data_IF_348324191740
#
_entry.id   IF_348324191740
#
_cell.length_a   1.000
_cell.length_b   1.000
_cell.length_c   1.000
_cell.angle_alpha   90.00
_cell.angle_beta   90.00
_cell.angle_gamma   90.00
#
_symmetry.space_group_name_H-M   'P 1'
#
loop_
_entity.id
_entity.type
_entity.pdbx_description
1 polymer ?
#
# COMPACT_ATOMS: atom_id res chain seq x y z
N UNK A 1 -2.95 3.23 11.86
CA UNK A 1 -4.78 3.20 11.77
C UNK A 1 -4.91 3.63 10.11
N UNK A 2 -6.15 3.41 9.78
CA UNK A 2 -6.62 4.19 7.96
C UNK A 2 -7.13 5.49 8.56
N UNK A 3 -7.86 6.00 9.66
CA UNK A 3 -8.52 7.17 9.96
C UNK A 3 -6.47 8.48 10.02
N UNK A 4 -5.54 7.50 10.46
CA UNK A 4 -4.44 8.50 10.78
C UNK A 4 -3.41 8.39 9.24
N UNK A 5 -3.70 7.74 8.61
CA UNK A 5 -3.48 7.79 7.34
C UNK A 5 -3.95 8.64 6.40
N UNK A 6 -5.52 8.94 6.62
CA UNK A 6 -6.12 9.86 5.94
C UNK A 6 -5.71 11.63 6.31
N UNK A 7 -5.47 11.53 7.90
CA UNK A 7 -5.24 12.69 8.29
C UNK A 7 -3.78 13.28 7.97
N UNK A 8 -3.02 12.82 7.90
CA UNK A 8 -1.21 12.86 7.21
C UNK A 8 -1.39 12.68 6.26
N UNK A 9 -2.08 12.17 5.17
CA UNK A 9 -2.29 12.68 3.66
C UNK A 9 -3.34 14.24 3.52
N UNK A 10 -3.96 14.84 4.44
CA UNK A 10 -4.53 16.33 4.54
C UNK A 10 -3.49 17.17 5.38
N UNK A 11 -2.68 16.63 6.12
CA UNK A 11 -1.59 17.27 6.74
C UNK A 11 -1.08 17.76 6.00
N UNK A 12 -0.40 16.71 5.19
CA UNK A 12 0.64 16.87 4.02
C UNK A 12 -0.27 18.06 2.77
N UNK A 13 -1.04 18.06 2.12
CA UNK A 13 -1.81 18.34 1.33
C UNK A 13 -1.95 20.46 2.10
N UNK A 14 -2.41 20.26 3.07
CA UNK A 14 -2.51 21.58 3.63
C UNK A 14 -1.16 21.88 3.54
N UNK A 15 0.28 21.99 3.90
CA UNK A 15 1.74 22.00 3.83
C UNK A 15 1.76 22.59 2.71
N UNK A 16 1.94 21.47 1.77
CA UNK A 16 1.89 21.58 -0.01
C UNK A 16 1.38 23.06 -0.24
N UNK A 17 -0.16 23.12 0.01
CA UNK A 17 -0.72 24.36 -0.21
C UNK A 17 -0.35 25.71 0.47
N UNK A 18 0.04 25.56 1.78
CA UNK A 18 0.69 26.92 2.37
C UNK A 18 2.20 27.15 1.21
N UNK A 19 2.99 26.33 0.64
CA UNK A 19 4.26 26.69 0.28
C UNK A 19 3.94 26.81 -1.23
N UNK A 20 3.00 26.71 -1.98
CA UNK A 20 2.47 27.24 -3.31
C UNK A 20 1.83 28.66 -3.17
N UNK A 21 1.05 28.62 -2.26
CA UNK A 21 0.43 29.95 -1.79
C UNK A 21 1.27 31.12 -1.67
N UNK A 22 2.55 30.67 -0.67
CA UNK A 22 3.64 32.08 -0.46
C UNK A 22 4.80 32.17 -1.75
N UNK A 23 5.05 30.88 -2.54
CA UNK A 23 6.18 30.58 -3.50
C UNK A 23 5.73 31.15 -4.96
N UNK A 24 4.45 31.01 -4.79
CA UNK A 24 3.64 31.19 -6.31
C UNK A 24 3.77 30.15 -7.15
N UNK A 25 4.84 29.14 -6.99
CA UNK A 25 4.79 27.56 -7.32
C UNK A 25 5.32 26.57 -6.31
N UNK A 26 4.60 24.74 -6.64
CA UNK A 26 5.30 24.19 -6.29
C UNK A 26 6.76 24.37 -5.76
N UNK A 27 7.35 24.60 -4.27
CA UNK A 27 8.81 24.62 -3.91
C UNK A 27 9.37 22.99 -3.69
N UNK A 28 9.94 22.31 -3.58
CA UNK A 28 10.14 21.28 -3.20
C UNK A 28 11.09 21.24 -1.82
N UNK A 29 9.91 20.62 -0.83
CA UNK A 29 10.41 20.88 0.64
C UNK A 29 11.36 19.83 1.16
N UNK A 30 11.67 18.96 0.65
CA UNK A 30 12.02 17.50 1.02
C UNK A 30 11.40 16.77 1.87
N UNK A 31 10.22 16.60 1.52
CA UNK A 31 9.31 15.83 2.47
C UNK A 31 8.60 14.84 1.76
N UNK A 32 8.56 13.67 2.21
CA UNK A 32 7.53 12.73 1.41
C UNK A 32 6.10 12.32 1.98
N UNK A 33 5.37 12.20 1.22
CA UNK A 33 3.91 11.52 1.98
C UNK A 33 4.23 10.43 3.09
N UNK A 34 5.02 9.32 2.33
CA UNK A 34 5.80 8.21 2.72
C UNK A 34 6.81 8.19 3.05
N UNK A 35 7.50 7.50 4.47
CA UNK A 35 8.44 7.49 4.99
C UNK A 35 8.37 8.83 5.91
N UNK A 36 8.18 10.18 5.84
CA UNK A 36 7.97 11.50 6.64
C UNK A 36 7.05 11.40 7.86
N UNK A 37 5.48 11.10 6.78
CA UNK A 37 4.24 11.10 7.70
C UNK A 37 3.73 10.15 8.23
N UNK A 38 4.18 9.15 7.00
CA UNK A 38 3.28 7.28 7.13
C UNK A 38 4.62 6.52 6.84
N UNK A 39 4.55 5.53 8.12
CA UNK A 39 5.53 4.54 8.31
C UNK A 39 5.05 3.64 7.43
N UNK A 40 6.32 2.82 6.85
CA UNK A 40 5.63 1.60 5.87
C UNK A 40 5.31 0.05 6.73
N UNK A 41 5.69 0.50 7.99
CA UNK A 41 4.93 -0.42 9.07
C UNK A 41 3.67 -0.29 9.11
N UNK A 42 3.44 0.97 9.34
CA UNK A 42 1.60 1.37 9.07
C UNK A 42 1.08 0.55 8.28
N UNK A 43 1.62 0.85 6.73
CA UNK A 43 0.93 0.94 5.64
C UNK A 43 0.42 -0.88 5.58
N UNK A 44 1.92 -2.05 6.35
CA UNK A 44 2.06 -3.21 6.08
C UNK A 44 0.87 -3.49 7.27
N UNK A 45 0.56 -3.00 7.77
CA UNK A 45 -0.23 -3.76 9.06
C UNK A 45 -1.75 -3.35 9.23
N UNK A 46 -2.24 -3.54 8.03
CA UNK A 46 -3.32 -2.81 7.20
C UNK A 46 -3.79 -4.68 6.63
N UNK A 47 -4.67 -5.70 7.17
CA UNK A 47 -5.13 -6.83 6.55
C UNK A 47 -5.96 -6.75 5.70
N UNK A 48 -6.47 -5.26 4.70
CA UNK A 48 -7.35 -5.34 3.78
C UNK A 48 -8.39 -5.75 4.47
N UNK A 49 -9.19 -5.57 5.54
CA UNK A 49 -10.01 -6.11 5.95
C UNK A 49 -11.84 -5.55 5.83
N UNK A 50 -11.76 -4.66 5.30
CA UNK A 50 -12.35 -3.27 4.48
C UNK A 50 -13.65 -2.79 5.49
N UNK A 51 -12.91 -2.72 7.13
CA UNK A 51 -13.93 -2.28 7.77
C UNK A 51 -14.05 -1.14 8.03
N UNK A 52 -13.09 -0.28 7.64
CA UNK A 52 -12.60 1.39 7.71
C UNK A 52 -13.36 1.82 6.82
N UNK A 53 -13.84 0.83 5.45
CA UNK A 53 -14.71 1.61 4.14
C UNK A 53 -16.15 1.42 5.06
N UNK A 54 -16.95 0.48 5.86
CA UNK A 54 -17.61 -0.17 6.15
C UNK A 54 -18.59 1.31 6.93
N UNK A 55 -17.52 1.50 7.73
CA UNK A 55 -17.72 2.02 9.07
C UNK A 55 -17.49 3.66 8.98
N UNK A 56 -17.71 3.85 7.44
CA UNK A 56 -17.18 5.32 6.96
C UNK A 56 -18.33 6.22 7.00
N UNK A 57 -18.47 7.29 7.56
CA UNK A 57 -19.45 8.47 7.91
C UNK A 57 -19.53 9.09 6.68
N UNK A 58 -18.77 9.13 6.20
CA UNK A 58 -18.51 10.30 4.60
C UNK A 58 -18.23 9.29 3.79
N UNK A 59 -18.74 8.41 3.27
CA UNK A 59 -18.44 7.07 2.28
C UNK A 59 -17.21 7.38 1.43
N UNK A 60 -16.07 7.70 2.50
CA UNK A 60 -14.78 7.33 1.59
C UNK A 60 -14.32 6.50 1.59
N UNK A 61 -13.17 5.77 1.10
CA UNK A 61 -12.30 4.41 0.97
C UNK A 61 -11.18 4.79 1.51
N UNK A 62 -10.48 5.29 2.44
CA UNK A 62 -9.08 4.57 3.05
C UNK A 62 -8.47 3.33 2.31
N UNK A 63 -9.04 2.70 2.29
CA UNK A 63 -8.42 1.73 1.83
C UNK A 63 -7.73 1.22 0.41
N UNK A 64 -8.17 2.36 -0.70
CA UNK A 64 -7.65 2.75 -2.22
C UNK A 64 -6.36 3.34 -1.73
N UNK A 65 -6.10 4.39 -1.03
CA UNK A 65 -5.36 5.35 -1.02
C UNK A 65 -4.48 3.90 -0.24
N UNK A 66 -4.57 3.45 0.55
CA UNK A 66 -3.47 2.47 1.32
C UNK A 66 -2.87 1.50 0.71
N UNK A 67 -3.78 0.80 -0.71
CA UNK A 67 -3.26 -0.10 -1.53
C UNK A 67 -2.46 0.15 -2.62
N UNK A 68 -2.68 1.75 -3.07
CA UNK A 68 -2.08 2.67 -3.84
C UNK A 68 -0.43 3.00 -3.19
N UNK A 69 -0.17 3.13 -2.14
CA UNK A 69 0.70 3.86 -1.46
C UNK A 69 1.54 2.12 -1.19
N UNK A 70 0.88 0.91 -0.90
CA UNK A 70 1.53 -0.34 -0.98
C UNK A 70 1.85 -0.61 -2.58
N UNK A 71 1.55 -0.11 -3.46
CA UNK A 71 1.93 -0.23 -5.23
C UNK A 71 3.19 0.41 -5.41
N UNK A 72 3.23 1.45 -4.73
CA UNK A 72 4.23 2.41 -5.47
C UNK A 72 5.31 2.00 -4.44
N UNK A 73 5.45 1.87 -3.34
CA UNK A 73 6.57 1.06 -2.35
C UNK A 73 7.01 -0.21 -3.51
N UNK A 74 6.17 -1.21 -4.02
CA UNK A 74 6.88 -2.50 -4.29
C UNK A 74 7.54 -1.86 -5.84
N UNK A 75 6.74 -1.30 -6.68
CA UNK A 75 7.09 -1.14 -8.12
C UNK A 75 7.90 0.07 -8.12
N UNK A 76 8.06 1.02 -7.54
CA UNK A 76 8.46 2.26 -7.64
C UNK A 76 9.91 2.38 -6.67
N UNK A 77 10.13 1.93 -5.13
CA UNK A 77 10.93 1.77 -4.59
C UNK A 77 11.32 0.26 -4.31
N UNK A 78 11.20 -0.62 -4.81
CA UNK A 78 11.42 -2.33 -4.79
C UNK A 78 11.71 -2.66 -3.11
N UNK A 79 10.86 -1.87 -2.87
CA UNK A 79 10.58 -2.20 -1.28
C UNK A 79 9.66 -3.67 -0.58
N UNK A 80 9.35 -4.76 -1.28
CA UNK A 80 9.24 -6.02 -1.07
C UNK A 80 9.54 -6.46 0.04
N UNK A 81 8.99 -6.95 1.19
CA UNK A 81 9.57 -7.89 2.15
C UNK A 81 10.09 -9.20 1.37
N UNK A 82 11.07 -9.92 1.74
CA UNK A 82 12.05 -11.05 1.15
C UNK A 82 10.87 -11.94 1.11
N UNK A 83 9.90 -12.04 2.28
CA UNK A 83 8.81 -13.88 1.45
C UNK A 83 7.69 -13.29 0.54
N UNK A 84 7.58 -11.87 0.09
CA UNK A 84 7.33 -11.70 -0.60
C UNK A 84 7.55 -11.41 -2.27
N UNK A 85 8.57 -11.45 -1.86
CA UNK A 85 9.90 -11.97 -3.35
C UNK A 85 9.72 -13.62 -4.01
N UNK A 86 9.65 -13.96 -2.64
CA UNK A 86 9.17 -16.01 -3.32
C UNK A 86 7.91 -16.04 -4.13
N UNK A 87 7.31 -15.23 -3.36
CA UNK A 87 5.32 -15.52 -3.74
C UNK A 87 5.57 -14.85 -5.28
N UNK A 88 5.87 -13.68 -5.26
CA UNK A 88 6.10 -13.01 -6.82
C UNK A 88 6.67 -14.17 -7.96
N UNK A 89 7.91 -14.42 -8.02
CA UNK A 89 8.82 -15.20 -8.75
C UNK A 89 7.91 -16.76 -8.66
N UNK A 90 7.47 -16.97 -7.62
CA UNK A 90 6.67 -18.53 -8.03
C UNK A 90 5.38 -17.67 -8.78
N UNK A 91 4.70 -17.08 -8.69
CA UNK A 91 3.13 -15.95 -9.03
C UNK A 91 3.41 -15.95 -11.12
N UNK A 92 4.66 -15.64 -11.23
CA UNK A 92 5.20 -15.41 -12.69
C UNK A 92 5.05 -16.58 -12.93
N UNK A 93 6.28 -17.51 -12.60
CA UNK A 93 6.54 -18.58 -13.27
C UNK A 93 5.90 -20.11 -13.11
N UNK A 94 4.86 -20.05 -12.08
CA UNK A 94 3.78 -21.29 -11.65
C UNK A 94 2.77 -21.01 -11.87
N UNK A 95 2.08 -19.76 -12.01
CA UNK A 95 0.86 -19.31 -11.38
C UNK A 95 0.32 -19.34 -10.16
N UNK A 96 1.10 -20.06 -9.50
CA UNK A 96 0.68 -20.28 -7.99
C UNK A 96 2.01 -19.36 -7.15
N UNK A 97 1.06 -18.89 -6.13
CA UNK A 97 2.37 -18.07 -5.04
C UNK A 97 3.02 -19.25 -4.36
N UNK A 98 2.95 -20.57 -4.30
CA UNK A 98 3.04 -21.14 -3.22
C UNK A 98 3.80 -22.14 -4.50
N UNK A 99 4.86 -23.25 -4.43
CA UNK A 99 6.47 -23.84 -5.48
C UNK A 99 5.27 -25.03 -5.37
N UNK A 100 4.15 -25.39 -5.51
CA UNK A 100 3.77 -26.79 -5.49
C UNK A 100 3.97 -27.47 -7.30
N UNK A 101 3.99 -28.35 -7.45
CA UNK A 101 3.77 -28.35 -8.67
C UNK A 101 2.66 -28.64 -9.76
N UNK A 102 1.86 -28.33 -10.84
CA UNK A 102 1.02 -28.23 -11.45
C UNK A 102 0.47 -29.32 -11.48
N UNK A 103 1.50 -30.52 -11.77
CA UNK A 103 0.98 -31.93 -11.45
C UNK A 103 0.54 -32.42 -9.89
N UNK A 104 0.70 -31.66 -8.94
CA UNK A 104 0.36 -32.16 -7.74
C UNK A 104 -1.16 -31.25 -7.97
N UNK A 105 -1.74 -30.67 -8.22
CA UNK A 105 -2.68 -30.00 -8.24
C UNK A 105 -4.38 -30.74 -7.52
N UNK A 106 -4.22 -31.60 -8.14
CA UNK A 106 -5.49 -32.64 -8.58
C UNK A 106 -5.63 -33.88 -7.51
N UNK A 107 -4.33 -33.70 -6.60
CA UNK A 107 -3.96 -35.38 -5.43
C UNK A 107 -5.20 -35.33 -4.33
N UNK A 108 -6.12 -34.14 -4.19
CA UNK A 108 -6.97 -34.01 -3.31
C UNK A 108 -8.31 -34.18 -4.25
N UNK A 109 -8.41 -34.67 -5.35
CA UNK A 109 -9.33 -35.09 -5.85
C UNK A 109 -9.71 -36.99 -6.32
N UNK A 110 -8.27 -37.44 -6.15
CA UNK A 110 -7.82 -39.22 -6.33
C UNK A 110 -7.81 -39.52 -4.79
N UNK A 111 -7.88 -38.57 -3.47
CA UNK A 111 -7.72 -39.14 -2.09
C UNK A 111 -9.38 -39.68 -1.53
#
# INVERSE_FOLDING_TARGET
SPRKIMMATRDRLEEVGKNINQHGSFQDDGKSLLHDYISVEELRACTTCNACVQECPVSISPLDIITELRRSLIMEESNAPQEWNGMFSNTENNFAPWKFSPDERDQWATA
#
